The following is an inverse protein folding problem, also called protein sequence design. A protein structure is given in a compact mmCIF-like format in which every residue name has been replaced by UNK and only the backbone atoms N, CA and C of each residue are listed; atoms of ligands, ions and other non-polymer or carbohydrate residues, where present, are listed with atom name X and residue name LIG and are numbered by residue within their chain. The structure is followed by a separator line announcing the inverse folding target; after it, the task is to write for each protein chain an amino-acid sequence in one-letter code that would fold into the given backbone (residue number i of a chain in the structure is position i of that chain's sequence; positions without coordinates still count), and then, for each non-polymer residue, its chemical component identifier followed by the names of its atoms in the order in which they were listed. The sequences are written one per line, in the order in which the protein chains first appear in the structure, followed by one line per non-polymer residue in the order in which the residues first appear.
data_IF_622649931287
#
_entry.id   IF_622649931287
#
_cell.length_a   1.000
_cell.length_b   1.000
_cell.length_c   1.000
_cell.angle_alpha   90.00
_cell.angle_beta   90.00
_cell.angle_gamma   90.00
#
_symmetry.space_group_name_H-M   'P 1'
#
loop_
_entity.id
_entity.type
_entity.pdbx_description
1 polymer ?
#
# COMPACT_ATOMS: atom_id res chain seq x y z
N UNK A 1 6.35 14.20 15.61
CA UNK A 1 6.96 14.78 14.22
C UNK A 1 6.91 13.82 13.45
N UNK A 2 8.03 12.87 13.85
CA UNK A 2 8.64 11.43 13.28
C UNK A 2 7.19 10.84 13.04
N UNK A 3 7.22 10.27 14.25
CA UNK A 3 5.64 9.22 14.34
C UNK A 3 5.02 9.77 13.28
N UNK A 4 4.08 10.75 13.52
CA UNK A 4 3.12 11.70 12.59
C UNK A 4 3.10 10.97 11.28
N UNK A 5 4.36 11.01 10.42
CA UNK A 5 4.80 11.27 9.66
C UNK A 5 4.53 9.52 8.63
N UNK A 6 5.48 8.44 9.90
CA UNK A 6 5.10 7.16 9.60
C UNK A 6 4.40 6.41 9.85
N UNK A 7 3.24 6.91 10.63
CA UNK A 7 1.57 6.38 10.54
C UNK A 7 1.10 7.14 9.37
N UNK A 8 1.24 8.09 8.82
CA UNK A 8 0.70 8.61 7.45
C UNK A 8 1.12 7.60 6.07
N UNK A 9 2.42 7.21 6.26
CA UNK A 9 3.12 6.19 5.71
C UNK A 9 2.83 5.15 5.32
N UNK A 10 2.56 4.61 6.40
CA UNK A 10 1.93 3.62 6.36
C UNK A 10 0.21 3.06 6.25
N UNK A 11 -0.48 4.32 6.56
CA UNK A 11 -1.86 4.54 6.35
C UNK A 11 -1.83 4.52 4.58
N UNK A 12 -1.35 5.49 4.13
CA UNK A 12 -1.08 5.54 2.75
C UNK A 12 -0.59 4.18 1.72
N UNK A 13 -0.16 3.53 2.07
CA UNK A 13 0.47 2.53 2.01
C UNK A 13 -0.43 1.34 1.55
N UNK A 14 -1.05 1.13 2.88
CA UNK A 14 -2.39 0.23 3.25
C UNK A 14 -3.56 0.40 2.11
N UNK A 15 -3.84 1.72 2.05
CA UNK A 15 -4.98 2.40 1.11
C UNK A 15 -4.94 1.92 -0.25
N UNK A 16 -3.32 2.60 -0.82
CA UNK A 16 -2.62 2.11 -2.33
C UNK A 16 -2.77 0.51 -2.29
N UNK A 17 -2.56 0.08 -1.27
CA UNK A 17 -2.53 -1.80 -1.42
C UNK A 17 -4.12 -1.99 -1.51
N UNK A 18 -4.87 -1.77 -0.49
CA UNK A 18 -6.52 -2.09 -0.81
C UNK A 18 -7.09 -1.44 -2.17
N UNK A 19 -6.67 -0.93 -2.51
CA UNK A 19 -7.03 0.17 -4.05
C UNK A 19 -7.12 -1.19 -4.88
N UNK A 20 -5.66 -0.97 -4.78
CA UNK A 20 -5.37 -1.79 -5.98
C UNK A 20 -5.55 -3.63 -5.94
N UNK A 21 -5.93 -4.12 -4.62
CA UNK A 21 -6.32 -5.39 -4.59
C UNK A 21 -7.92 -5.42 -4.86
N UNK A 22 -8.54 -4.34 -5.01
CA UNK A 22 -10.16 -4.06 -5.89
C UNK A 22 -10.47 -3.92 -6.90
N UNK A 23 -8.88 -3.30 -7.57
CA UNK A 23 -9.69 -3.06 -8.86
C UNK A 23 -8.64 -4.34 -9.33
N UNK A 24 -7.63 -5.24 -9.03
CA UNK A 24 -7.46 -6.73 -9.57
C UNK A 24 -8.28 -7.52 -9.57
N UNK A 25 -9.54 -7.21 -8.42
CA UNK A 25 -10.28 -7.95 -8.07
C UNK A 25 -11.65 -8.26 -9.42
N UNK A 26 -11.47 -6.61 -9.35
CA UNK A 26 -12.37 -5.77 -10.31
C UNK A 26 -12.66 -6.52 -11.99
N UNK A 27 -11.24 -6.08 -12.43
CA UNK A 27 -10.58 -6.36 -13.96
C UNK A 27 -10.73 -8.42 -14.46
N UNK A 28 -10.73 -8.97 -12.95
CA UNK A 28 -10.54 -10.49 -13.26
C UNK A 28 -12.13 -11.07 -12.91
N UNK A 29 -13.13 -9.97 -12.66
CA UNK A 29 -14.83 -10.65 -12.93
C UNK A 29 -15.03 -11.00 -14.33
N UNK A 30 -15.70 -12.05 -14.28
CA UNK A 30 -16.78 -12.06 -15.56
C UNK A 30 -17.69 -10.72 -16.09
N UNK A 31 -18.06 -10.60 -16.32
CA UNK A 31 -17.09 -10.12 -18.46
C UNK A 31 -16.58 -9.06 -17.98
N UNK A 32 -15.86 -8.54 -16.99
CA UNK A 32 -14.86 -7.33 -17.29
C UNK A 32 -13.77 -7.81 -17.62
N UNK A 33 -12.89 -9.16 -17.11
CA UNK A 33 -12.15 -9.87 -18.05
C UNK A 33 -11.69 -9.57 -19.11
N UNK A 34 -13.34 -10.33 -20.30
CA UNK A 34 -13.16 -9.68 -21.63
C UNK A 34 -12.76 -8.05 -22.20
N UNK A 35 -13.39 -7.54 -21.84
CA UNK A 35 -13.43 -5.93 -21.75
C UNK A 35 -11.85 -5.31 -21.61
N UNK A 36 -11.63 -6.56 -20.17
CA UNK A 36 -10.14 -5.64 -19.74
C UNK A 36 -9.35 -6.13 -21.06
N UNK A 37 -9.33 -7.34 -21.23
CA UNK A 37 -8.39 -8.12 -22.42
C UNK A 37 -8.29 -7.03 -24.25
N UNK A 38 -10.02 -6.53 -24.04
CA UNK A 38 -9.95 -5.73 -25.33
C UNK A 38 -9.32 -4.67 -25.51
N UNK A 39 -9.13 -3.63 -24.19
CA UNK A 39 -8.78 -2.68 -23.68
C UNK A 39 -7.33 -2.49 -23.42
N UNK A 40 -6.85 -3.37 -22.74
CA UNK A 40 -5.19 -3.81 -22.63
C UNK A 40 -5.03 -3.23 -20.67
N UNK A 41 -6.04 -3.65 -19.76
CA UNK A 41 -6.45 -3.68 -18.75
C UNK A 41 -5.76 -4.60 -18.04
N UNK A 42 -4.29 -4.21 -17.38
CA UNK A 42 -3.69 -5.43 -16.67
C UNK A 42 -3.79 -5.20 -15.29
N UNK A 43 -3.12 -6.11 -14.41
CA UNK A 43 -3.12 -5.44 -12.99
C UNK A 43 -2.40 -5.12 -12.53
N UNK A 44 -2.66 -4.56 -11.73
CA UNK A 44 -1.35 -3.30 -10.67
C UNK A 44 -0.67 -4.12 -9.75
N UNK A 45 0.76 -3.90 -9.79
CA UNK A 45 1.45 -4.20 -8.58
C UNK A 45 1.10 -3.80 -7.09
N UNK A 46 0.94 -4.14 -5.88
CA UNK A 46 1.01 -3.40 -4.80
C UNK A 46 2.37 -3.12 -4.46
N UNK A 47 2.31 -1.69 -3.48
CA UNK A 47 3.07 -1.34 -2.90
C UNK A 47 3.93 -2.29 -2.05
N UNK A 48 5.11 -2.46 -2.22
CA UNK A 48 6.24 -3.32 -1.01
C UNK A 48 6.79 -2.32 -0.41
N UNK A 49 7.22 -2.61 1.19
CA UNK A 49 7.81 -1.58 1.79
C UNK A 49 9.62 -2.22 1.81
N UNK A 50 10.07 -0.96 1.12
CA UNK A 50 11.81 -1.60 1.14
C UNK A 50 12.60 -2.09 2.52
N UNK A 51 12.98 -3.49 2.74
CA UNK A 51 13.62 -4.48 3.50
C UNK A 51 14.28 -2.87 4.30
N UNK A 52 13.80 -3.25 5.93
CA UNK A 52 14.89 -2.43 6.83
C UNK A 52 13.64 -1.28 7.15
N UNK A 53 12.25 -1.17 6.78
CA UNK A 53 11.52 0.13 6.89
C UNK A 53 10.81 -0.31 7.88
N UNK A 54 10.70 -1.89 8.06
CA UNK A 54 9.84 -2.52 9.68
C UNK A 54 9.80 -2.01 10.36
N UNK A 55 11.29 -1.48 11.22
CA UNK A 55 11.35 -1.38 12.14
C UNK A 55 11.67 0.75 12.08
N UNK A 56 10.05 0.87 13.22
CA UNK A 56 10.65 2.71 13.03
C UNK A 56 11.38 2.74 14.44
N UNK A 57 12.11 3.26 15.21
CA UNK A 57 12.97 3.71 15.72
C UNK A 57 11.97 3.99 17.06
N UNK A 58 12.89 2.91 18.11
CA UNK A 58 12.05 3.32 19.38
C UNK A 58 12.56 4.58 20.03
N UNK A 59 11.35 5.09 19.86
CA UNK A 59 11.78 6.68 20.56
C UNK A 59 11.61 6.51 22.16
N UNK A 60 13.32 6.70 22.43
CA UNK A 60 13.88 6.78 23.96
C UNK A 60 13.88 8.13 24.18
N UNK A 61 12.66 8.50 24.96
CA UNK A 61 12.83 9.56 25.49
C UNK A 61 13.48 9.37 27.02
N UNK A 62 15.16 9.32 26.58
CA UNK A 62 16.59 9.42 27.88
C UNK A 62 15.75 10.83 28.52
N UNK A 63 15.70 10.81 29.84
CA UNK A 63 15.28 11.84 30.70
C UNK A 63 16.27 12.71 30.93
N UNK A 64 15.80 14.05 31.35
CA UNK A 64 16.19 15.10 32.16
C UNK A 64 15.21 15.32 32.91
N UNK A 65 15.45 15.21 34.53
CA UNK A 65 14.99 15.85 35.47
C UNK A 65 13.71 15.56 36.60
#
# INVERSE_FOLDING_TARGET
ELTDTENRIAVARRDYNESVQQYNTYVRRFPQTLTARVIGADRKEPFEAPEGVETAPAVEFGGDG
#
